data_IF_353348561463
#
_entry.id   IF_353348561463
#
_cell.length_a   1.000
_cell.length_b   1.000
_cell.length_c   1.000
_cell.angle_alpha   90.00
_cell.angle_beta   90.00
_cell.angle_gamma   90.00
#
_symmetry.space_group_name_H-M   'P 1'
#
loop_
_entity.id
_entity.type
_entity.pdbx_description
1 polymer ?
#
# COMPACT_ATOMS: atom_id res chain seq x y z
N UNK A 1 -57.44 -55.62 8.00
CA UNK A 1 -57.59 -55.59 6.63
C UNK A 1 -56.93 -54.35 5.70
N UNK A 2 -55.40 -54.93 5.44
CA UNK A 2 -55.11 -54.40 4.21
C UNK A 2 -53.65 -55.73 3.95
N UNK A 3 -54.53 -56.08 2.40
CA UNK A 3 -53.82 -57.28 2.00
C UNK A 3 -52.70 -56.77 1.35
N UNK A 4 -51.91 -57.34 1.85
CA UNK A 4 -50.31 -56.81 1.03
C UNK A 4 -50.36 -57.36 0.04
N UNK A 5 -51.09 -57.17 -1.41
CA UNK A 5 -50.90 -57.48 -2.83
C UNK A 5 -49.32 -58.30 -3.03
N UNK A 6 -49.59 -59.34 -3.51
CA UNK A 6 -48.36 -59.77 -3.73
C UNK A 6 -47.78 -59.18 -5.20
N UNK A 7 -46.60 -58.52 -4.69
CA UNK A 7 -45.55 -57.85 -5.80
C UNK A 7 -45.16 -59.04 -6.15
N UNK A 8 -44.61 -59.28 -7.59
CA UNK A 8 -44.37 -59.76 -8.77
C UNK A 8 -42.83 -59.97 -8.71
N UNK A 9 -42.47 -61.35 -8.05
CA UNK A 9 -41.36 -61.51 -7.67
C UNK A 9 -40.40 -60.99 -8.38
N UNK A 10 -40.29 -60.38 -9.93
CA UNK A 10 -39.24 -59.74 -10.25
C UNK A 10 -39.33 -58.09 -9.49
N UNK A 11 -40.22 -57.74 -8.72
CA UNK A 11 -39.78 -56.07 -8.20
C UNK A 11 -39.74 -56.54 -6.68
N UNK A 12 -39.66 -57.37 -6.19
CA UNK A 12 -38.98 -58.06 -4.95
C UNK A 12 -38.05 -58.72 -5.20
N UNK A 13 -37.21 -58.70 -5.80
CA UNK A 13 -35.84 -59.15 -6.19
C UNK A 13 -35.20 -57.94 -6.35
N UNK A 14 -35.94 -56.97 -7.45
CA UNK A 14 -35.33 -55.91 -7.60
C UNK A 14 -35.14 -55.06 -6.27
N UNK A 15 -36.08 -55.03 -5.26
CA UNK A 15 -35.91 -54.02 -4.37
C UNK A 15 -35.27 -54.92 -3.42
N UNK A 16 -34.77 -56.16 -3.37
CA UNK A 16 -33.81 -56.56 -2.41
C UNK A 16 -32.52 -56.41 -2.82
N UNK A 17 -32.33 -56.66 -4.56
CA UNK A 17 -30.70 -55.84 -4.71
C UNK A 17 -30.49 -54.29 -4.78
N UNK A 18 -31.82 -53.70 -4.62
CA UNK A 18 -31.51 -52.04 -4.57
C UNK A 18 -31.03 -51.90 -3.22
N UNK A 19 -31.86 -52.61 -2.68
CA UNK A 19 -31.54 -52.30 -0.58
C UNK A 19 -29.97 -53.35 -0.22
N UNK A 20 -29.74 -53.80 -1.24
CA UNK A 20 -28.50 -54.48 -0.60
C UNK A 20 -27.45 -53.68 -1.40
N UNK A 21 -27.21 -52.74 -2.35
CA UNK A 21 -26.73 -51.73 -3.21
C UNK A 21 -26.33 -51.02 -2.36
N UNK A 22 -27.43 -50.46 -1.25
CA UNK A 22 -27.32 -49.33 -0.46
C UNK A 22 -26.69 -49.56 0.72
N UNK A 23 -26.95 -50.83 1.04
CA UNK A 23 -26.29 -51.03 2.48
C UNK A 23 -25.10 -51.56 2.37
N UNK A 24 -24.32 -52.28 0.68
CA UNK A 24 -22.59 -51.74 0.89
C UNK A 24 -21.53 -50.98 1.58
N UNK A 25 -20.83 -51.30 2.05
CA UNK A 25 -19.87 -50.41 2.58
C UNK A 25 -19.53 -48.85 1.67
N UNK A 26 -19.80 -47.79 1.85
CA UNK A 26 -19.52 -46.51 1.55
C UNK A 26 -18.10 -46.48 1.26
N UNK A 27 -17.51 -46.74 0.16
CA UNK A 27 -16.28 -46.58 -0.25
C UNK A 27 -15.49 -44.93 0.07
N UNK A 28 -14.56 -44.67 0.74
CA UNK A 28 -14.04 -43.47 0.60
C UNK A 28 -12.81 -43.57 -0.10
N UNK A 29 -12.51 -42.61 -1.02
CA UNK A 29 -11.56 -42.70 -1.97
C UNK A 29 -10.92 -41.60 -2.03
N UNK A 30 -9.71 -41.66 -1.96
CA UNK A 30 -8.92 -40.61 -1.59
C UNK A 30 -7.40 -40.53 -2.01
N UNK A 31 -6.50 -39.33 -1.67
CA UNK A 31 -5.10 -39.72 -1.75
C UNK A 31 -4.05 -38.95 -0.94
N UNK A 32 -3.84 -39.75 -0.13
CA UNK A 32 -2.84 -39.43 0.95
C UNK A 32 -1.26 -39.85 0.45
N UNK A 33 -0.60 -39.15 0.70
CA UNK A 33 1.05 -39.07 0.40
C UNK A 33 1.10 -39.28 -0.98
N UNK A 34 0.61 -39.10 -1.91
CA UNK A 34 0.75 -39.63 -2.63
C UNK A 34 0.06 -40.83 -3.22
N UNK A 35 -0.25 -41.89 -2.66
CA UNK A 35 -0.80 -43.26 -2.89
C UNK A 35 -2.29 -43.16 -3.12
N UNK A 36 -3.06 -42.99 -3.88
CA UNK A 36 -4.18 -43.63 -3.75
C UNK A 36 -4.99 -44.87 -2.37
N UNK A 37 -5.93 -44.28 -1.57
CA UNK A 37 -6.09 -45.07 -0.59
C UNK A 37 -7.77 -45.60 -0.85
N UNK A 38 -8.34 -46.90 -0.67
CA UNK A 38 -9.35 -47.23 -0.32
C UNK A 38 -9.64 -47.22 1.09
N UNK A 39 -10.73 -46.63 1.63
CA UNK A 39 -10.79 -47.18 3.10
C UNK A 39 -12.04 -47.15 3.48
N UNK A 40 -12.74 -48.26 4.43
CA UNK A 40 -14.18 -48.79 4.50
C UNK A 40 -14.26 -47.58 5.66
N UNK A 41 -15.44 -47.09 5.32
CA UNK A 41 -15.89 -46.05 6.47
C UNK A 41 -16.66 -46.67 7.45
N UNK A 42 -16.04 -46.76 9.25
CA UNK A 42 -16.81 -47.64 10.07
C UNK A 42 -18.04 -47.12 10.01
N UNK A 43 -19.09 -47.76 10.01
CA UNK A 43 -21.07 -47.58 10.23
C UNK A 43 -20.83 -46.63 11.60
N UNK A 44 -21.35 -45.21 11.59
CA UNK A 44 -21.24 -44.27 12.41
C UNK A 44 -21.48 -45.04 13.16
N UNK A 45 -21.02 -46.03 14.50
CA UNK A 45 -22.16 -46.72 16.06
C UNK A 45 -23.10 -45.52 16.49
N UNK A 46 -24.42 -45.29 16.18
CA UNK A 46 -25.53 -45.03 16.51
C UNK A 46 -25.65 -45.14 18.48
N UNK A 47 -24.70 -46.44 18.69
CA UNK A 47 -24.42 -46.19 20.11
C UNK A 47 -23.02 -46.07 20.64
N UNK A 48 -23.26 -44.48 20.58
CA UNK A 48 -22.30 -43.41 21.55
C UNK A 48 -22.83 -43.71 22.85
N UNK A 49 -22.15 -44.40 23.69
CA UNK A 49 -22.13 -44.09 24.98
C UNK A 49 -22.95 -43.32 25.81
N UNK A 50 -23.54 -42.60 26.62
CA UNK A 50 -24.05 -41.69 27.26
C UNK A 50 -22.72 -40.43 27.98
N UNK A 51 -21.81 -41.36 28.39
CA UNK A 51 -20.51 -40.95 28.64
C UNK A 51 -19.82 -40.27 27.81
N UNK A 52 -19.98 -40.63 26.16
CA UNK A 52 -18.97 -40.04 25.26
C UNK A 52 -19.24 -39.05 24.86
N UNK A 53 -20.85 -38.99 24.60
CA UNK A 53 -21.40 -37.99 24.78
C UNK A 53 -21.67 -36.62 25.65
N UNK A 54 -21.67 -37.08 27.00
CA UNK A 54 -21.06 -35.83 27.94
C UNK A 54 -20.10 -35.46 27.88
N UNK A 55 -18.74 -36.46 27.42
CA UNK A 55 -17.56 -35.91 27.37
C UNK A 55 -17.49 -35.01 26.01
N UNK A 56 -17.99 -34.90 25.34
CA UNK A 56 -18.42 -34.18 23.86
C UNK A 56 -18.92 -32.85 24.41
N UNK A 57 -19.95 -33.39 24.93
CA UNK A 57 -20.71 -31.91 25.78
C UNK A 57 -19.51 -31.08 26.61
N UNK A 58 -18.61 -31.56 27.77
CA UNK A 58 -17.91 -30.70 28.19
C UNK A 58 -16.52 -30.03 27.66
N UNK A 59 -16.45 -31.03 26.93
CA UNK A 59 -15.65 -30.26 25.76
C UNK A 59 -15.50 -29.23 24.52
N UNK A 60 -16.96 -29.57 24.27
CA UNK A 60 -17.44 -28.24 23.56
C UNK A 60 -18.20 -27.02 24.33
N UNK A 61 -18.34 -27.33 25.68
CA UNK A 61 -18.56 -26.27 26.76
C UNK A 61 -16.85 -25.45 26.93
N UNK A 62 -15.94 -26.31 26.99
CA UNK A 62 -14.25 -25.52 27.39
C UNK A 62 -14.27 -25.16 26.39
N UNK A 63 -14.10 -25.32 24.83
CA UNK A 63 -13.77 -24.32 23.91
C UNK A 63 -14.29 -23.80 23.63
N UNK A 64 -15.35 -23.56 23.82
CA UNK A 64 -16.97 -22.01 24.38
C UNK A 64 -16.08 -21.10 25.03
N UNK A 65 -15.77 -21.74 26.14
CA UNK A 65 -15.39 -20.74 27.03
C UNK A 65 -14.22 -20.28 26.60
N UNK A 66 -13.57 -21.17 26.40
CA UNK A 66 -11.88 -20.62 25.68
C UNK A 66 -11.87 -19.60 24.59
N UNK A 67 -13.20 -19.35 23.71
CA UNK A 67 -13.25 -18.92 22.84
C UNK A 67 -14.08 -17.38 23.32
N UNK A 68 -14.77 -17.52 24.48
CA UNK A 68 -15.14 -16.17 24.36
C UNK A 68 -13.84 -15.84 25.42
N UNK A 69 -13.01 -16.52 26.20
CA UNK A 69 -12.01 -15.41 26.79
C UNK A 69 -11.18 -14.60 25.63
N UNK A 70 -11.02 -15.63 24.72
CA UNK A 70 -10.59 -14.87 23.11
C UNK A 70 -10.58 -13.65 22.83
N UNK A 71 -12.15 -13.58 22.84
CA UNK A 71 -12.90 -12.58 22.16
C UNK A 71 -12.79 -11.79 22.71
N UNK A 72 -12.91 -11.70 24.50
CA UNK A 72 -12.63 -10.70 25.13
C UNK A 72 -11.22 -10.28 25.28
N UNK A 73 -10.83 -11.06 25.01
CA UNK A 73 -9.13 -9.88 24.86
C UNK A 73 -8.87 -9.77 23.54
N UNK A 74 -9.18 -10.37 22.65
CA UNK A 74 -9.24 -9.10 21.05
C UNK A 74 -10.21 -8.04 21.41
N UNK A 75 -11.17 -7.87 21.90
CA UNK A 75 -12.20 -6.80 22.62
C UNK A 75 -11.19 -5.96 23.10
N UNK A 76 -10.48 -5.96 24.21
CA UNK A 76 -9.59 -5.30 24.56
C UNK A 76 -8.05 -4.67 24.21
N UNK A 77 -7.99 -5.75 23.36
CA UNK A 77 -6.37 -5.16 22.29
C UNK A 77 -7.20 -4.59 21.28
N UNK A 78 -8.31 -4.06 20.76
CA UNK A 78 -9.07 -3.46 19.95
C UNK A 78 -9.07 -2.11 20.65
N UNK A 79 -9.98 -1.94 21.68
CA UNK A 79 -10.05 -1.04 22.33
C UNK A 79 -8.79 -0.42 22.87
N UNK A 80 -7.57 -0.96 23.14
CA UNK A 80 -6.45 -0.42 23.28
C UNK A 80 -5.94 -0.01 21.92
N UNK A 81 -5.86 -0.86 20.47
CA UNK A 81 -5.19 0.04 19.62
C UNK A 81 -6.55 1.31 19.03
N UNK A 82 -7.37 0.67 19.42
CA UNK A 82 -8.40 2.53 18.66
C UNK A 82 -7.59 3.65 20.18
N UNK A 83 -7.57 3.41 21.20
CA UNK A 83 -6.95 4.53 21.76
C UNK A 83 -5.49 5.08 21.58
N UNK A 84 -4.80 3.88 20.67
CA UNK A 84 -3.20 4.58 20.81
C UNK A 84 -3.32 5.12 19.28
N UNK A 85 -3.80 4.76 18.94
CA UNK A 85 -4.62 5.43 16.97
C UNK A 85 -5.08 6.62 17.31
N UNK A 86 -5.87 7.32 18.00
CA UNK A 86 -6.40 8.30 18.43
C UNK A 86 -5.23 9.02 19.08
N UNK A 87 -4.54 9.04 19.74
CA UNK A 87 -3.69 9.48 20.53
C UNK A 87 -2.33 10.09 19.28
N UNK A 88 -1.86 8.69 18.13
CA UNK A 88 -1.26 9.09 17.57
C UNK A 88 -1.13 9.57 16.32
N UNK A 89 -3.13 10.02 16.16
CA UNK A 89 -3.52 11.40 15.36
C UNK A 89 -3.55 12.64 15.86
N UNK A 90 -3.65 12.68 17.01
CA UNK A 90 -3.64 13.96 17.82
C UNK A 90 -2.03 14.60 17.75
N UNK A 91 -1.30 13.37 18.17
CA UNK A 91 0.31 13.80 18.29
C UNK A 91 0.65 14.21 16.44
N UNK A 92 0.19 13.78 15.10
CA UNK A 92 0.54 14.10 13.87
C UNK A 92 -0.24 15.72 13.16
N UNK A 93 -1.36 15.39 14.03
CA UNK A 93 -1.89 16.72 14.29
C UNK A 93 -1.31 18.23 14.83
N UNK A 94 -0.66 17.88 15.85
CA UNK A 94 0.38 18.93 16.47
C UNK A 94 1.71 19.28 15.56
N UNK A 95 1.56 18.01 15.15
CA UNK A 95 3.29 17.76 14.36
C UNK A 95 3.23 18.35 13.55
N UNK A 96 1.80 18.37 12.50
CA UNK A 96 1.83 19.29 11.33
C UNK A 96 1.30 21.19 11.54
N UNK A 97 0.81 20.93 12.27
CA UNK A 97 0.73 22.48 12.99
C UNK A 97 2.01 23.54 13.20
N UNK A 98 2.81 23.02 14.38
CA UNK A 98 4.05 23.03 14.35
C UNK A 98 4.75 23.30 13.19
N UNK A 99 4.89 22.21 12.18
CA UNK A 99 5.74 22.38 10.70
C UNK A 99 5.01 23.54 10.15
N UNK A 100 3.87 23.74 10.07
CA UNK A 100 3.45 25.04 9.53
C UNK A 100 3.69 26.51 10.15
N UNK A 101 4.10 25.98 11.17
CA UNK A 101 4.17 27.31 11.85
C UNK A 101 5.93 28.05 12.16
N UNK A 102 6.54 26.84 12.09
CA UNK A 102 8.05 26.43 11.99
C UNK A 102 8.33 27.57 9.99
N UNK A 103 7.51 26.57 9.30
CA UNK A 103 7.90 27.18 7.89
C UNK A 103 7.82 28.68 7.51
N UNK A 104 6.37 29.28 8.50
CA UNK A 104 6.11 30.06 8.09
C UNK A 104 7.30 31.06 9.16
N UNK A 105 7.62 31.14 10.20
CA UNK A 105 9.38 31.28 10.86
C UNK A 105 10.11 31.53 9.81
N UNK A 106 10.33 30.55 9.32
CA UNK A 106 11.89 30.54 8.54
C UNK A 106 11.41 31.39 6.83
N UNK A 107 10.47 31.59 6.42
CA UNK A 107 10.16 32.26 5.24
C UNK A 107 10.15 33.95 5.88
N UNK A 108 9.50 34.31 7.05
CA UNK A 108 10.16 35.78 7.66
C UNK A 108 11.01 36.07 7.78
N UNK A 109 12.24 35.30 8.24
CA UNK A 109 13.61 35.12 9.02
C UNK A 109 14.42 34.95 7.67
N UNK A 110 14.27 34.36 6.57
CA UNK A 110 14.70 34.20 4.81
C UNK A 110 14.45 35.42 4.39
N UNK A 111 12.91 36.17 4.58
CA UNK A 111 12.41 37.57 3.65
C UNK A 111 13.37 38.83 4.66
N UNK A 112 13.54 39.21 5.79
CA UNK A 112 14.43 39.19 6.47
C UNK A 112 16.05 39.61 6.23
N UNK A 113 16.46 38.18 5.82
CA UNK A 113 17.81 37.80 5.85
C UNK A 113 18.09 38.50 4.35
N UNK A 114 17.31 38.38 3.08
CA UNK A 114 16.83 39.34 1.82
C UNK A 114 17.17 40.37 1.84
N UNK A 115 16.45 41.05 2.74
CA UNK A 115 16.77 42.31 3.11
C UNK A 115 17.69 42.79 3.14
N UNK A 116 18.35 42.44 4.52
CA UNK A 116 19.77 42.67 4.82
C UNK A 116 20.66 42.63 3.83
N UNK A 117 20.85 41.43 3.65
CA UNK A 117 21.49 41.58 2.16
C UNK A 117 21.42 42.32 0.97
N UNK A 118 20.47 42.81 0.83
CA UNK A 118 19.99 43.64 -0.30
C UNK A 118 21.01 44.94 0.07
N UNK A 119 20.43 45.33 1.45
CA UNK A 119 21.00 46.75 2.15
C UNK A 119 22.40 46.40 2.40
N UNK A 120 23.41 45.56 2.67
CA UNK A 120 24.52 44.85 2.50
C UNK A 120 25.59 44.99 1.71
N UNK A 121 24.44 44.53 0.73
CA UNK A 121 25.13 44.50 -0.71
C UNK A 121 25.37 45.76 -1.50
N UNK A 122 24.01 46.73 -1.34
CA UNK A 122 24.47 48.35 -1.62
C UNK A 122 24.84 49.07 -1.25
N UNK A 123 25.43 48.83 0.31
CA UNK A 123 26.83 49.89 1.25
C UNK A 123 28.02 49.26 0.82
N UNK A 124 27.88 47.74 0.55
CA UNK A 124 29.60 47.57 0.01
C UNK A 124 29.60 47.33 -1.20
N UNK A 125 28.91 48.24 -2.39
CA UNK A 125 29.17 48.51 -3.58
C UNK A 125 29.31 47.54 -4.85
N UNK A 126 28.53 46.16 -4.31
CA UNK A 126 28.81 44.92 -4.99
C UNK A 126 27.49 44.96 -5.63
N UNK A 127 27.82 45.12 -6.96
CA UNK A 127 27.19 44.90 -8.00
C UNK A 127 25.84 44.18 -7.91
N UNK A 128 24.24 44.43 -8.13
CA UNK A 128 23.76 43.12 -8.68
C UNK A 128 23.28 42.31 -9.31
N UNK A 129 23.05 41.06 -9.52
CA UNK A 129 22.34 40.17 -10.77
C UNK A 129 22.37 40.75 -11.76
N UNK A 130 21.47 41.81 -11.86
CA UNK A 130 20.56 42.58 -12.58
C UNK A 130 21.40 43.80 -13.28
N UNK A 131 22.21 44.63 -12.24
CA UNK A 131 23.44 45.32 -12.90
C UNK A 131 24.58 44.97 -13.81
N UNK A 132 24.93 42.88 -13.41
CA UNK A 132 26.05 42.80 -14.10
C UNK A 132 25.51 42.59 -15.03
N UNK A 133 23.93 42.35 -15.57
CA UNK A 133 23.54 41.71 -16.61
C UNK A 133 23.47 43.20 -17.82
N UNK A 134 22.87 43.89 -17.03
CA UNK A 134 22.95 45.61 -17.82
C UNK A 134 24.76 45.89 -18.28
N UNK A 135 25.39 46.04 -17.72
CA UNK A 135 26.44 46.23 -18.00
C UNK A 135 27.03 45.16 -19.25
N UNK A 136 26.71 43.62 -19.06
CA UNK A 136 27.01 42.76 -20.55
C UNK A 136 26.16 43.25 -21.49
N UNK A 137 25.22 43.63 -21.34
CA UNK A 137 24.37 43.48 -22.51
C UNK A 137 24.74 45.02 -23.55
N UNK A 138 25.06 46.01 -22.58
CA UNK A 138 25.41 47.64 -23.02
C UNK A 138 27.04 47.17 -23.66
N UNK A 139 28.08 46.63 -22.75
CA UNK A 139 29.71 46.05 -23.12
C UNK A 139 29.37 45.42 -24.64
N UNK A 140 28.35 44.46 -24.58
CA UNK A 140 27.35 43.33 -25.96
C UNK A 140 27.66 44.70 -26.88
N UNK A 141 26.48 45.45 -27.09
CA UNK A 141 26.31 46.43 -28.23
C UNK A 141 27.45 47.43 -28.43
N UNK A 142 28.20 47.54 -27.20
CA UNK A 142 29.37 48.37 -27.82
C UNK A 142 30.72 47.91 -28.77
N UNK A 143 30.36 46.87 -28.17
CA UNK A 143 31.49 45.65 -28.81
C UNK A 143 31.29 45.79 -30.35
N UNK A 144 30.05 45.23 -30.53
CA UNK A 144 29.79 44.80 -32.09
C UNK A 144 29.80 46.80 -32.66
N UNK A 145 29.41 47.74 -32.18
CA UNK A 145 29.49 48.85 -32.76
C UNK A 145 30.99 49.46 -32.78
N UNK A 146 31.88 48.75 -31.94
CA UNK A 146 33.45 49.15 -31.85
C UNK A 146 33.97 47.93 -33.39
N UNK A 147 33.77 46.93 -33.58
CA UNK A 147 33.65 45.97 -34.61
C UNK A 147 33.21 46.07 -36.07
N UNK A 148 32.27 47.19 -36.00
CA UNK A 148 31.75 48.10 -37.19
C UNK A 148 32.69 49.03 -37.75
N UNK A 149 32.78 49.77 -36.50
CA UNK A 149 33.75 51.24 -36.95
C UNK A 149 35.41 50.61 -37.31
N UNK A 150 35.78 49.31 -36.42
CA UNK A 150 37.18 48.97 -37.28
C UNK A 150 37.14 48.18 -38.57
N UNK A 151 35.73 47.77 -39.04
CA UNK A 151 35.65 47.23 -40.49
C UNK A 151 35.59 48.75 -40.97
N UNK A 152 35.16 49.55 -41.01
CA UNK A 152 35.05 50.28 -41.76
C UNK A 152 36.15 51.20 -42.23
N UNK A 153 37.04 51.19 -40.88
CA UNK A 153 38.63 51.86 -40.51
C UNK A 153 39.81 50.99 -41.83
N UNK A 154 38.80 49.56 -41.70
CA UNK A 154 40.64 48.82 -42.25
C UNK A 154 39.96 48.84 -44.28
N UNK A 155 38.58 49.11 -44.10
CA UNK A 155 38.55 49.07 -45.60
C UNK A 155 38.80 50.43 -46.26
N UNK A 156 38.63 51.14 -45.32
CA UNK A 156 38.98 52.41 -45.82
C UNK A 156 40.68 52.83 -45.72
N UNK A 157 41.45 52.24 -45.43
CA UNK A 157 42.64 51.89 -45.32
C UNK A 157 43.30 51.29 -46.56
N UNK A 158 42.63 50.42 -47.35
CA UNK A 158 42.87 49.14 -48.36
C UNK A 158 42.56 50.19 -49.12
N UNK A 159 41.94 50.86 -49.30
CA UNK A 159 40.73 51.49 -50.74
C UNK A 159 42.37 52.69 -51.10
N UNK A 160 42.65 53.36 -49.92
CA UNK A 160 43.44 54.39 -49.79
C UNK A 160 45.00 54.08 -50.29
N UNK A 161 45.28 53.08 -49.91
CA UNK A 161 46.60 52.59 -49.41
C UNK A 161 46.91 51.50 -50.57
N UNK A 162 46.86 51.48 -51.90
CA UNK A 162 47.00 49.96 -52.83
C UNK A 162 47.78 48.96 -52.69
N UNK A 163 49.15 49.54 -52.05
CA UNK A 163 50.81 48.65 -52.15
C UNK A 163 50.55 47.76 -50.80
N UNK A 164 49.11 47.62 -50.31
CA UNK A 164 49.09 46.73 -48.90
C UNK A 164 47.94 45.50 -49.11
N UNK A 165 47.45 45.66 -50.43
CA UNK A 165 46.46 44.85 -50.66
C UNK A 165 47.51 43.53 -51.41
#
# INVERSE_FOLDING_TARGET
MLDLMELPSLIANALVKAVNLWTKPVFGFGIRDGRAYAELMPKVSLYETVDARLAKIELARKNLTDALEAIDELKSASEANQRELAIALERLHDAKEKKTSVEKELQAVQSIAQADIGVFRKLAGVPSKTEIAKERLVGFFLGVLASIVATVIWWSVIKHWPSLR
#
